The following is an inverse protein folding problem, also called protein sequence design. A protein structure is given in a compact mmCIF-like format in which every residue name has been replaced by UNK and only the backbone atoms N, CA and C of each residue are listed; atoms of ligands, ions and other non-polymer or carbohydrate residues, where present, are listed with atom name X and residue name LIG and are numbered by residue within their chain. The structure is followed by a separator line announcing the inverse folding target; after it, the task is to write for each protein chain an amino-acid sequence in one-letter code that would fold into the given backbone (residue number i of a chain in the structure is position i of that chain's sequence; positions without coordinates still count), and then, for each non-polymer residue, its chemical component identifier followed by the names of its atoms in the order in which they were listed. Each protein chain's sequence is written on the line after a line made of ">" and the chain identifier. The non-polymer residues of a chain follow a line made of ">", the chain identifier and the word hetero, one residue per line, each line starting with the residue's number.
data_IF_601615014106
#
_entry.id   IF_601615014106
#
_cell.length_a   1.000
_cell.length_b   1.000
_cell.length_c   1.000
_cell.angle_alpha   90.00
_cell.angle_beta   90.00
_cell.angle_gamma   90.00
#
_symmetry.space_group_name_H-M   'P 1'
#
loop_
_entity.id
_entity.type
_entity.pdbx_description
1 polymer ?
#
# COMPACT_ATOMS: atom_id res chain seq x y z
N UNK A 1 12.48 -7.52 -3.88
CA UNK A 1 12.49 -6.54 -4.43
C UNK A 1 11.84 -6.45 -5.82
N UNK A 2 11.54 -5.16 -6.04
CA UNK A 2 10.52 -4.59 -6.66
C UNK A 2 12.01 -3.90 -8.09
N UNK A 3 12.34 -4.35 -9.03
CA UNK A 3 13.07 -4.21 -10.17
C UNK A 3 12.46 -3.39 -10.89
N UNK A 4 12.74 -2.18 -11.26
CA UNK A 4 12.17 -1.49 -12.54
C UNK A 4 13.16 -1.62 -13.89
N UNK A 5 12.37 -2.69 -14.89
CA UNK A 5 13.50 -2.42 -16.23
C UNK A 5 14.03 -1.47 -16.67
N UNK A 6 14.65 -1.02 -17.23
CA UNK A 6 15.51 -0.29 -18.41
C UNK A 6 14.14 -0.04 -19.37
N UNK A 7 13.51 -1.21 -19.38
CA UNK A 7 12.69 -1.08 -21.05
C UNK A 7 11.58 -0.08 -20.59
N UNK A 8 11.06 0.87 -20.06
CA UNK A 8 9.45 1.42 -19.90
C UNK A 8 10.32 3.08 -19.99
N UNK A 9 11.64 3.08 -19.69
CA UNK A 9 12.07 4.31 -19.88
C UNK A 9 12.33 5.07 -21.03
N UNK A 10 11.90 6.38 -21.46
CA UNK A 10 12.75 6.96 -22.66
C UNK A 10 13.69 6.78 -22.51
N UNK A 11 14.17 6.98 -24.15
CA UNK A 11 15.92 7.38 -24.67
C UNK A 11 16.46 8.53 -23.99
N UNK A 12 17.80 8.36 -23.27
CA UNK A 12 17.81 9.77 -22.63
C UNK A 12 18.19 9.38 -21.01
N UNK A 13 17.04 8.47 -20.75
CA UNK A 13 17.23 8.27 -19.05
C UNK A 13 18.51 7.42 -18.72
N UNK A 14 19.30 7.50 -17.46
CA UNK A 14 20.16 7.05 -17.03
C UNK A 14 19.84 5.11 -17.02
N UNK A 15 21.01 4.34 -17.70
CA UNK A 15 21.19 3.50 -17.98
C UNK A 15 21.13 2.38 -16.68
N UNK A 16 20.79 3.22 -15.13
CA UNK A 16 21.12 2.58 -14.11
C UNK A 16 19.53 1.55 -13.32
N UNK A 17 19.72 0.60 -12.62
CA UNK A 17 18.37 -0.05 -12.46
C UNK A 17 18.18 0.52 -11.40
N UNK A 18 16.50 1.05 -11.24
CA UNK A 18 15.65 1.76 -10.52
C UNK A 18 15.19 0.60 -9.63
N UNK A 19 15.01 0.72 -8.27
CA UNK A 19 14.09 0.00 -7.56
C UNK A 19 13.39 0.42 -6.51
N UNK A 20 11.73 0.33 -6.29
CA UNK A 20 11.20 0.86 -5.07
C UNK A 20 11.16 0.47 -4.11
N UNK A 21 11.34 1.15 -2.78
CA UNK A 21 11.67 0.51 -1.58
C UNK A 21 10.44 0.73 -1.16
N UNK A 22 9.58 0.35 -0.94
CA UNK A 22 8.05 0.30 -0.19
C UNK A 22 7.74 -1.00 0.87
N UNK A 23 9.09 -1.11 1.84
CA UNK A 23 9.12 -2.00 2.46
C UNK A 23 8.71 -2.27 3.62
N UNK A 24 8.30 -3.11 4.92
CA UNK A 24 8.09 -2.73 6.24
C UNK A 24 8.73 -2.14 6.82
N UNK A 25 10.24 -2.32 7.03
CA UNK A 25 10.66 -1.60 7.45
C UNK A 25 11.09 -0.07 7.27
N UNK A 26 9.99 0.38 6.50
CA UNK A 26 10.30 1.78 5.44
C UNK A 26 8.73 2.08 6.56
N UNK A 27 7.70 1.17 7.13
CA UNK A 27 6.61 2.04 7.98
C UNK A 27 6.56 2.89 9.16
N UNK A 28 6.57 4.02 9.12
CA UNK A 28 5.97 4.47 10.00
C UNK A 28 5.10 4.51 11.20
N UNK A 29 5.83 3.99 12.06
CA UNK A 29 4.37 3.68 13.51
C UNK A 29 4.22 4.64 14.69
N UNK A 30 4.86 5.66 14.95
CA UNK A 30 5.22 6.52 15.95
C UNK A 30 3.57 7.54 15.52
N UNK A 31 3.13 7.33 14.99
CA UNK A 31 1.84 8.19 14.91
C UNK A 31 1.45 8.49 13.89
N UNK A 32 -0.14 9.03 13.48
CA UNK A 32 -1.00 9.15 12.66
C UNK A 32 -1.13 10.81 12.34
N UNK A 33 -1.44 10.79 11.21
CA UNK A 33 -1.58 11.80 10.68
C UNK A 33 -3.19 12.29 10.42
N UNK A 34 -4.53 11.53 10.40
CA UNK A 34 -5.64 11.44 10.79
C UNK A 34 -6.08 12.82 12.01
N UNK A 35 -7.44 13.40 11.15
CA UNK A 35 -7.94 13.97 12.67
C UNK A 35 -6.78 14.74 13.73
N UNK A 36 -5.74 15.17 12.95
CA UNK A 36 -4.50 15.77 13.60
C UNK A 36 -4.28 17.23 13.52
N UNK A 37 -3.95 17.86 14.13
CA UNK A 37 -3.56 19.17 14.29
C UNK A 37 -2.13 19.48 13.28
N UNK A 38 -2.36 20.67 12.33
CA UNK A 38 -1.18 20.63 11.27
C UNK A 38 0.11 20.50 11.96
N UNK A 39 0.22 20.72 13.46
CA UNK A 39 2.16 20.95 13.73
C UNK A 39 2.42 19.44 13.64
N UNK A 40 1.29 18.50 14.32
CA UNK A 40 1.67 17.09 14.97
C UNK A 40 1.46 16.63 13.15
N UNK A 41 0.82 16.76 12.79
CA UNK A 41 1.09 16.12 10.94
C UNK A 41 2.49 16.26 10.54
N UNK A 42 3.28 17.91 10.78
CA UNK A 42 4.13 18.04 10.06
C UNK A 42 5.20 17.37 10.95
N UNK A 43 5.30 17.21 12.56
CA UNK A 43 5.92 16.56 12.64
C UNK A 43 6.48 14.80 12.41
N UNK A 44 5.12 14.05 12.15
CA UNK A 44 5.24 12.66 11.78
C UNK A 44 5.49 12.69 10.56
N UNK A 45 5.43 13.40 9.62
CA UNK A 45 5.68 13.53 8.16
C UNK A 45 7.33 13.41 7.86
N UNK A 46 7.71 14.35 8.83
CA UNK A 46 8.99 14.87 8.69
C UNK A 46 9.83 13.41 9.58
N UNK A 47 9.34 12.53 10.65
CA UNK A 47 9.87 11.65 11.35
C UNK A 47 9.92 10.69 10.64
N UNK A 48 8.68 10.40 9.62
CA UNK A 48 8.81 9.31 8.72
C UNK A 48 9.46 9.62 7.44
N UNK A 49 10.00 10.60 7.03
CA UNK A 49 11.37 11.29 5.63
C UNK A 49 11.97 10.48 6.66
N UNK A 50 12.94 10.86 8.21
CA UNK A 50 13.90 10.58 8.94
C UNK A 50 14.17 9.09 8.76
N UNK A 51 12.71 7.94 9.21
CA UNK A 51 13.22 7.00 9.07
C UNK A 51 13.47 5.99 7.76
N UNK A 52 12.75 6.61 6.30
CA UNK A 52 13.01 6.26 5.21
C UNK A 52 14.46 6.77 4.85
N UNK A 53 15.58 7.53 5.05
CA UNK A 53 16.63 8.22 4.95
C UNK A 53 17.34 7.05 5.87
N UNK A 54 17.03 7.03 7.68
CA UNK A 54 18.09 5.90 8.23
C UNK A 54 18.28 4.34 7.41
N UNK A 55 16.63 4.38 6.52
CA UNK A 55 16.72 2.65 5.84
C UNK A 55 18.02 3.16 5.09
N UNK A 56 17.67 4.08 4.14
CA UNK A 56 18.65 4.25 2.73
C UNK A 56 20.12 4.60 3.59
N UNK A 57 20.51 4.78 4.44
CA UNK A 57 21.39 5.33 5.05
C UNK A 57 22.16 3.69 5.21
N UNK A 58 21.55 2.16 6.39
CA UNK A 58 21.79 1.78 6.68
C UNK A 58 22.14 0.81 5.93
N UNK A 59 21.38 0.48 4.38
CA UNK A 59 21.65 0.29 3.10
C UNK A 59 22.87 0.39 2.64
N UNK A 60 23.20 1.67 2.30
CA UNK A 60 24.75 2.41 2.09
C UNK A 60 25.23 1.74 2.70
N UNK A 61 25.56 1.76 4.38
CA UNK A 61 26.34 1.11 4.93
C UNK A 61 26.86 -0.04 5.67
N UNK A 62 25.61 -0.81 6.15
CA UNK A 62 25.83 -1.49 7.16
C UNK A 62 25.09 -3.11 6.68
N UNK A 63 23.95 -3.46 5.48
CA UNK A 63 23.34 -4.08 4.63
C UNK A 63 23.78 -5.22 4.47
N UNK A 64 24.10 -6.43 4.99
CA UNK A 64 24.86 -7.45 4.56
C UNK A 64 24.73 -7.39 3.04
N UNK A 65 25.98 -8.07 2.25
CA UNK A 65 26.27 -8.33 1.40
C UNK A 65 25.91 -9.76 0.68
N UNK A 66 25.42 -10.64 -0.45
CA UNK A 66 25.93 -11.44 -0.47
C UNK A 66 27.52 -12.39 -0.73
N UNK A 67 28.10 -11.40 -1.28
CA UNK A 67 30.09 -11.80 -1.13
C UNK A 67 30.17 -11.84 0.24
N UNK A 68 29.75 -11.54 1.32
CA UNK A 68 30.47 -11.12 2.83
C UNK A 68 30.65 -10.16 3.31
N UNK A 69 30.46 -9.01 2.45
CA UNK A 69 30.85 -7.64 2.84
C UNK A 69 29.81 -6.98 3.53
N UNK A 70 29.53 -6.00 3.70
CA UNK A 70 28.69 -4.97 3.99
C UNK A 70 28.50 -3.47 2.99
N UNK A 71 27.31 -3.23 3.25
CA UNK A 71 26.69 -1.98 2.61
C UNK A 71 26.86 -1.82 1.12
N UNK A 72 26.22 -0.85 0.57
CA UNK A 72 26.07 -0.79 -0.74
C UNK A 72 26.26 0.56 -1.54
N UNK A 73 27.65 1.31 -0.82
CA UNK A 73 27.78 2.27 -1.34
C UNK A 73 27.44 3.35 -2.51
N UNK A 74 27.32 2.25 -3.59
CA UNK A 74 26.66 2.72 -5.09
C UNK A 74 25.11 2.86 -5.19
N UNK A 75 24.56 2.93 -4.21
CA UNK A 75 23.28 3.37 -3.56
C UNK A 75 23.02 5.06 -3.66
N UNK A 76 22.20 5.18 -4.59
CA UNK A 76 21.71 6.78 -4.79
C UNK A 76 20.08 7.02 -5.40
N UNK A 77 19.57 8.34 -4.37
CA UNK A 77 18.26 8.55 -4.18
C UNK A 77 18.02 9.17 -5.91
N UNK A 78 16.82 8.95 -6.35
CA UNK A 78 16.40 8.61 -7.97
C UNK A 78 15.40 10.84 -7.67
N UNK A 79 16.21 11.70 -7.35
CA UNK A 79 15.19 13.08 -7.77
C UNK A 79 14.42 13.33 -9.38
N UNK A 80 15.08 12.94 -10.33
CA UNK A 80 15.06 12.92 -11.66
C UNK A 80 13.97 11.76 -11.69
N UNK A 81 13.75 10.49 -11.05
CA UNK A 81 12.93 9.90 -11.26
C UNK A 81 11.13 9.96 -10.47
N UNK A 82 11.51 10.37 -9.44
CA UNK A 82 10.80 11.07 -8.22
C UNK A 82 10.13 12.37 -8.49
N UNK A 83 10.79 13.17 -9.19
CA UNK A 83 10.23 14.60 -9.45
C UNK A 83 10.32 15.00 -8.42
N UNK A 84 11.24 15.21 -6.84
CA UNK A 84 11.46 15.82 -5.41
C UNK A 84 12.77 16.15 -5.39
N UNK A 85 13.32 17.21 -5.17
CA UNK A 85 14.74 17.55 -4.93
C UNK A 85 15.11 16.61 -3.78
N UNK A 86 14.67 15.83 -3.28
CA UNK A 86 15.44 14.52 -2.56
C UNK A 86 15.37 13.24 -2.61
N UNK A 87 14.64 13.05 -4.00
CA UNK A 87 14.53 11.85 -4.75
C UNK A 87 13.80 10.96 -3.43
N UNK A 88 12.56 11.29 -2.57
CA UNK A 88 11.97 10.34 -1.99
C UNK A 88 10.45 10.82 -3.07
N UNK A 89 9.46 10.14 -1.84
CA UNK A 89 8.53 10.42 -2.62
C UNK A 89 7.74 11.72 -2.15
N UNK A 90 6.35 12.58 -3.53
CA UNK A 90 6.33 13.31 -3.06
C UNK A 90 5.29 13.48 -2.00
N UNK A 91 5.12 12.66 -1.63
CA UNK A 91 3.80 12.21 -0.44
C UNK A 91 3.92 10.84 0.26
N UNK A 92 3.72 10.72 1.86
CA UNK A 92 3.06 9.92 2.34
C UNK A 92 2.78 8.84 1.46
N UNK A 93 3.45 7.80 1.57
CA UNK A 93 2.28 6.40 1.53
C UNK A 93 1.57 5.44 2.30
N UNK A 94 0.44 6.07 2.32
CA UNK A 94 -0.93 6.07 3.35
C UNK A 94 -1.48 4.55 3.31
N UNK A 95 -0.94 3.28 3.42
CA UNK A 95 -1.59 2.33 3.56
C UNK A 95 -3.11 1.72 3.36
N UNK A 96 -3.12 2.17 4.82
CA UNK A 96 -4.68 2.09 5.29
C UNK A 96 -5.14 3.63 6.06
N UNK A 97 -6.62 4.20 5.83
CA UNK A 97 -7.20 5.44 6.45
C UNK A 97 -8.38 5.13 6.27
N UNK A 98 -9.48 6.23 6.43
CA UNK A 98 -10.94 6.02 6.89
C UNK A 98 -11.50 5.55 5.48
N UNK A 99 -12.44 4.24 5.60
CA UNK A 99 -13.23 4.12 4.62
C UNK A 99 -14.68 4.66 4.83
N UNK A 100 -15.09 4.35 3.54
CA UNK A 100 -16.91 5.13 3.67
C UNK A 100 -17.64 3.63 4.34
N UNK A 101 -18.64 4.34 5.17
CA UNK A 101 -20.14 3.32 5.46
C UNK A 101 -20.48 3.51 4.19
N UNK A 102 -20.71 2.24 3.91
CA UNK A 102 -21.22 2.02 2.23
C UNK A 102 -22.64 1.13 2.80
N UNK A 103 -23.37 0.92 1.48
CA UNK A 103 -24.17 -0.04 1.60
C UNK A 103 -24.57 -1.27 1.57
N UNK A 104 -23.23 -2.15 1.25
CA UNK A 104 -22.69 -3.34 1.79
C UNK A 104 -20.95 -3.34 2.10
N UNK A 105 -20.74 -3.96 3.11
CA UNK A 105 -19.33 -3.72 3.74
C UNK A 105 -18.66 -5.82 3.28
N UNK A 106 -17.14 -5.41 2.77
CA UNK A 106 -16.83 -6.76 2.22
C UNK A 106 -15.91 -7.00 3.80
N UNK A 107 -16.28 -8.22 3.95
CA UNK A 107 -15.70 -8.55 5.38
C UNK A 107 -14.47 -9.97 4.56
N UNK A 108 -14.04 -10.36 5.58
CA UNK A 108 -12.70 -11.62 5.18
C UNK A 108 -13.41 -12.63 4.83
N UNK A 109 -14.72 -12.83 5.35
CA UNK A 109 -15.47 -14.39 4.88
C UNK A 109 -16.24 -14.14 3.84
N UNK A 110 -15.90 -13.07 2.73
CA UNK A 110 -16.01 -13.21 1.67
C UNK A 110 -15.42 -13.54 0.85
N UNK A 111 -13.78 -13.29 1.10
CA UNK A 111 -13.08 -13.63 0.27
C UNK A 111 -11.94 -14.39 0.77
N UNK A 112 -11.46 -14.41 2.42
CA UNK A 112 -10.65 -15.29 2.71
C UNK A 112 -10.85 -16.72 2.56
N UNK A 113 -9.57 -17.46 2.16
CA UNK A 113 -9.59 -19.07 1.90
C UNK A 113 -9.91 -19.90 2.98
N UNK A 114 -9.48 -19.78 4.12
CA UNK A 114 -10.02 -20.54 5.22
C UNK A 114 -11.33 -20.53 6.00
N UNK A 115 -11.69 -18.48 6.11
CA UNK A 115 -12.92 -18.34 6.15
C UNK A 115 -14.28 -19.08 5.29
N UNK A 116 -13.96 -18.65 4.00
CA UNK A 116 -14.73 -19.31 3.08
C UNK A 116 -15.12 -21.28 3.05
N UNK A 117 -14.11 -22.12 3.59
CA UNK A 117 -14.41 -23.04 3.68
C UNK A 117 -14.43 -23.86 2.23
N UNK A 118 -14.13 -22.90 1.12
CA UNK A 118 -14.84 -23.12 -0.05
C UNK A 118 -13.34 -22.45 -1.11
N UNK A 119 -12.86 -23.37 -2.66
CA UNK A 119 -12.30 -22.60 -3.47
C UNK A 119 -12.90 -21.17 -4.14
N UNK A 120 -14.18 -21.06 -3.84
CA UNK A 120 -14.59 -19.99 -4.72
C UNK A 120 -14.83 -18.61 -3.61
N UNK A 121 -14.29 -17.30 -3.85
CA UNK A 121 -15.26 -16.01 -3.45
C UNK A 121 -16.38 -16.44 -3.26
N UNK A 122 -17.29 -15.05 -2.58
CA UNK A 122 -18.75 -15.37 -2.83
C UNK A 122 -18.69 -14.31 -4.09
N UNK A 123 -19.85 -15.16 -4.81
CA UNK A 123 -20.34 -14.25 -6.09
C UNK A 123 -21.50 -12.96 -5.60
N UNK A 124 -21.16 -12.00 -6.31
CA UNK A 124 -21.96 -10.54 -6.56
C UNK A 124 -22.24 -10.49 -7.80
N UNK A 125 -24.19 -10.59 -7.95
CA UNK A 125 -24.54 -10.10 -8.99
C UNK A 125 -24.37 -8.62 -9.95
N UNK A 126 -23.57 -7.43 -8.55
CA UNK A 126 -23.63 -6.54 -8.95
C UNK A 126 -21.95 -6.04 -8.89
N UNK A 127 -20.89 -7.19 -9.20
CA UNK A 127 -19.65 -7.14 -9.10
C UNK A 127 -18.67 -6.11 -10.61
N UNK A 128 -18.44 -5.01 -9.91
CA UNK A 128 -18.39 -3.91 -11.20
C UNK A 128 -16.69 -4.34 -11.53
N UNK A 129 -15.94 -5.24 -10.59
CA UNK A 129 -14.47 -5.77 -11.32
C UNK A 129 -14.16 -7.22 -10.23
N UNK A 130 -13.09 -7.53 -10.42
CA UNK A 130 -12.34 -8.33 -10.02
C UNK A 130 -11.00 -8.14 -9.30
N UNK A 131 -10.34 -8.67 -8.31
CA UNK A 131 -8.97 -8.52 -7.93
C UNK A 131 -8.52 -10.18 -7.41
N UNK A 132 -7.52 -9.95 -7.14
CA UNK A 132 -6.68 -11.14 -6.47
C UNK A 132 -5.81 -10.70 -5.52
N UNK A 133 -5.54 -10.99 -4.59
CA UNK A 133 -4.14 -10.13 -3.77
C UNK A 133 -4.50 -11.13 -2.33
N UNK A 134 -3.56 -11.49 -1.79
CA UNK A 134 -3.67 -11.62 -0.05
C UNK A 134 -3.45 -10.70 0.70
N UNK A 135 -4.96 -11.24 1.64
CA UNK A 135 -4.75 -9.83 3.03
C UNK A 135 -3.45 -10.29 3.60
N UNK A 136 -2.81 -8.64 3.13
CA UNK A 136 -2.09 -8.50 3.80
C UNK A 136 -1.85 -7.62 4.14
N UNK A 137 -1.43 -7.06 5.57
CA UNK A 137 -1.94 -5.86 6.27
C UNK A 137 -0.01 -6.17 7.24
N UNK A 138 0.34 -5.20 7.63
CA UNK A 138 1.33 -4.29 7.96
C UNK A 138 0.87 -3.68 9.60
N UNK A 139 1.75 -3.80 10.71
CA UNK A 139 1.40 -3.17 11.88
C UNK A 139 0.65 -1.91 11.56
N UNK A 140 0.37 -1.72 12.57
CA UNK A 140 -0.34 -0.41 12.94
C UNK A 140 -0.15 0.24 13.65
N UNK A 141 -0.38 1.84 13.93
CA UNK A 141 -0.47 2.29 15.06
C UNK A 141 -1.30 1.84 16.19
N UNK A 142 -2.06 1.37 15.85
CA UNK A 142 -3.37 0.62 16.57
C UNK A 142 -2.34 -1.22 17.54
N UNK A 143 -1.69 -1.06 17.70
CA UNK A 143 -0.78 -1.96 17.86
C UNK A 143 -0.92 -3.29 17.26
N UNK A 144 -1.70 -3.42 16.28
CA UNK A 144 -1.80 -5.22 15.20
C UNK A 144 -0.20 -5.70 14.87
N UNK A 145 -0.55 -7.14 14.73
CA UNK A 145 0.35 -7.55 14.49
C UNK A 145 0.31 -7.48 12.68
N UNK A 146 1.15 -8.10 12.04
CA UNK A 146 1.47 -8.08 10.45
C UNK A 146 0.73 -9.77 10.31
N UNK A 147 -0.53 -8.79 9.29
CA UNK A 147 -1.50 -10.40 8.94
C UNK A 147 -0.99 -10.88 7.27
N UNK A 148 -0.83 -11.96 7.17
CA UNK A 148 -0.47 -12.56 5.78
C UNK A 148 -0.98 -14.02 5.55
N UNK A 149 -2.94 -13.81 5.04
CA UNK A 149 -3.41 -14.72 4.78
C UNK A 149 -3.79 -15.06 3.59
N UNK A 150 -4.00 -16.08 2.61
CA UNK A 150 -4.29 -16.69 1.95
C UNK A 150 -6.03 -16.21 1.55
N UNK A 151 -6.33 -15.22 0.31
CA UNK A 151 -7.57 -14.77 -0.24
C UNK A 151 -7.56 -15.50 -1.79
N UNK A 152 -9.28 -15.97 -2.28
CA UNK A 152 -9.11 -16.40 -3.02
C UNK A 152 -9.42 -15.25 -4.17
N UNK A 153 -8.95 -15.40 -5.42
CA UNK A 153 -9.86 -14.38 -6.14
C UNK A 153 -11.36 -13.96 -6.33
N UNK A 154 -11.29 -12.95 -6.15
CA UNK A 154 -12.47 -12.21 -5.54
C UNK A 154 -13.14 -11.18 -6.40
N UNK A 155 -14.62 -10.90 -6.31
CA UNK A 155 -15.70 -10.17 -6.76
C UNK A 155 -15.27 -8.46 -6.27
N UNK A 156 -15.84 -6.89 -6.43
CA UNK A 156 -15.76 -6.02 -6.04
C UNK A 156 -17.55 -5.91 -6.10
N UNK A 157 -18.35 -5.70 -4.93
CA UNK A 157 -19.52 -5.25 -4.97
C UNK A 157 -19.90 -3.91 -5.70
N UNK A 158 -20.68 -3.74 -6.15
CA UNK A 158 -21.41 -2.15 -6.23
C UNK A 158 -21.72 -1.60 -4.87
N UNK A 159 -22.13 -2.32 -4.28
CA UNK A 159 -22.86 -1.71 -2.89
C UNK A 159 -21.72 -1.49 -1.91
N UNK A 160 -20.56 -2.05 -2.31
CA UNK A 160 -19.05 -1.36 -1.02
C UNK A 160 -18.70 0.24 -2.14
N UNK A 161 -19.02 0.41 -3.23
CA UNK A 161 -18.80 2.14 -3.64
C UNK A 161 -19.59 2.93 -3.43
N UNK A 162 -20.85 2.57 -2.69
CA UNK A 162 -22.11 3.17 -2.83
C UNK A 162 -22.31 3.88 -1.43
N UNK A 163 -22.00 5.25 -0.62
CA UNK A 163 -22.29 5.52 0.55
C UNK A 163 -23.62 4.96 1.14
N UNK A 164 -23.85 5.11 2.08
CA UNK A 164 -25.11 5.20 2.96
C UNK A 164 -25.97 6.58 2.87
N UNK A 165 -25.46 7.69 2.82
CA UNK A 165 -25.59 9.14 3.47
C UNK A 165 -25.40 9.85 1.92
N UNK A 166 -24.47 9.69 1.03
CA UNK A 166 -23.97 10.15 -0.12
C UNK A 166 -24.62 9.90 -1.60
N UNK A 167 -24.96 10.40 -1.97
CA UNK A 167 -26.00 10.12 -3.37
C UNK A 167 -24.99 10.36 -4.78
N UNK A 168 -24.23 11.23 -4.73
CA UNK A 168 -23.54 11.64 -5.72
C UNK A 168 -21.57 11.19 -5.58
N UNK A 169 -21.17 10.08 -5.31
CA UNK A 169 -19.95 10.37 -4.79
C UNK A 169 -19.97 8.30 -4.74
N UNK A 170 -19.07 8.11 -5.77
CA UNK A 170 -18.63 6.85 -5.87
C UNK A 170 -16.90 6.68 -5.55
N UNK A 171 -16.58 5.66 -4.05
CA UNK A 171 -14.96 5.72 -4.07
C UNK A 171 -14.21 4.96 -5.05
N UNK A 172 -13.11 4.85 -5.80
CA UNK A 172 -13.11 3.73 -6.43
C UNK A 172 -11.29 2.77 -5.72
N UNK A 173 -10.63 3.37 -4.22
CA UNK A 173 -10.07 3.24 -4.18
C UNK A 173 -10.24 2.81 -2.44
N UNK A 174 -8.86 3.02 -1.77
CA UNK A 174 -8.75 2.27 -0.29
C UNK A 174 -9.88 2.49 0.68
N UNK A 175 -10.87 3.19 0.41
CA UNK A 175 -11.59 4.02 0.96
C UNK A 175 -13.07 3.42 0.51
N UNK A 176 -12.91 2.49 -0.10
CA UNK A 176 -14.47 1.81 -0.18
C UNK A 176 -14.77 0.87 0.96
N UNK A 177 -16.35 0.58 0.85
CA UNK A 177 -16.83 -0.33 1.98
C UNK A 177 -16.17 -1.49 2.32
N UNK A 178 -14.98 -2.15 3.38
CA UNK A 178 -14.24 -2.85 3.59
C UNK A 178 -14.20 -2.72 4.98
N UNK A 179 -13.75 -4.07 5.56
CA UNK A 179 -13.31 -3.99 6.92
C UNK A 179 -11.87 -3.95 7.13
N UNK A 180 -11.50 -3.83 8.04
CA UNK A 180 -9.69 -3.44 8.52
C UNK A 180 -9.27 -4.66 7.37
N UNK A 181 -9.85 -5.95 7.94
CA UNK A 181 -8.98 -7.39 7.59
C UNK A 181 -9.13 -7.28 5.71
N UNK A 182 -10.44 -7.33 5.77
CA UNK A 182 -10.38 -7.78 4.08
C UNK A 182 -9.83 -6.34 2.95
N UNK A 183 -9.66 -5.11 3.87
CA UNK A 183 -8.82 -4.32 3.04
C UNK A 183 -7.37 -4.23 2.76
N UNK A 184 -7.37 -5.24 3.63
CA UNK A 184 -5.51 -5.95 2.89
C UNK A 184 -5.50 -6.64 1.56
N UNK A 185 -6.23 -7.13 1.16
CA UNK A 185 -6.42 -7.37 -0.32
C UNK A 185 -7.45 -6.55 -1.51
N UNK A 186 -7.80 -5.73 -0.51
CA UNK A 186 -9.26 -4.78 -1.89
C UNK A 186 -8.03 -3.33 -1.75
N UNK A 187 -7.26 -2.96 -0.91
CA UNK A 187 -6.48 -1.68 -1.61
C UNK A 187 -5.41 -1.47 -2.08
N UNK A 188 -5.31 -2.30 -2.77
CA UNK A 188 -4.06 -2.80 -4.05
C UNK A 188 -4.26 -1.98 -5.47
N UNK A 189 -3.28 -1.34 -6.31
CA UNK A 189 -3.29 -0.39 -6.85
C UNK A 189 -4.20 -1.38 -8.43
N UNK A 190 -4.06 -2.44 -8.52
CA UNK A 190 -4.37 -2.83 -9.94
C UNK A 190 -6.22 -3.34 -9.08
N UNK A 191 -6.22 -3.54 -8.69
CA UNK A 191 -8.01 -3.67 -7.94
C UNK A 191 -8.99 -2.75 -7.47
N UNK A 192 -7.91 -1.10 -7.25
CA UNK A 192 -8.42 0.23 -7.49
C UNK A 192 -8.65 0.48 -9.15
N UNK A 193 -7.78 0.10 -9.76
CA UNK A 193 -7.98 0.17 -11.80
C UNK A 193 -8.84 -0.38 -11.93
N UNK A 194 -9.26 -1.61 -11.72
CA UNK A 194 -10.40 -2.69 -11.73
C UNK A 194 -11.47 -1.92 -11.61
N UNK A 195 -11.31 -0.93 -10.73
CA UNK A 195 -13.04 -0.57 -10.00
C UNK A 195 -13.13 0.77 -11.36
N UNK A 196 -12.38 1.34 -11.26
CA UNK A 196 -12.34 2.84 -12.26
C UNK A 196 -13.01 1.89 -13.84
#
# INVERSE_FOLDING_TARGET
>A
RRLIGRAPYAAGCEPHEVALVNWPQNDYLEGNIIDKAPEEVAHHLEQARALSLCLFYWMQTEAPRPDGGVGFPGLYLRPDVMGTDDGLSKAPYIREARRIRARFTVTEEHVGREARGSDQAVYFKDSVGVGCYRIDLHPSTGRDNYIDVSSLPFQIPLGALIPERMENLLPACKNIGSTHISNGCYRLHPVEWNIG
#
